data_IF_703042740064
#
_entry.id   IF_703042740064
#
_cell.length_a   1.000
_cell.length_b   1.000
_cell.length_c   1.000
_cell.angle_alpha   90.00
_cell.angle_beta   90.00
_cell.angle_gamma   90.00
#
_symmetry.space_group_name_H-M   'P 1'
#
loop_
_entity.id
_entity.type
_entity.pdbx_description
1 polymer ?
#
# COMPACT_ATOMS: atom_id res chain seq x y z
N UNK A 1 -10.32 11.60 -17.93
CA UNK A 1 -9.61 11.37 -16.90
C UNK A 1 -8.43 11.87 -16.93
N UNK A 2 -8.12 13.02 -16.01
CA UNK A 2 -6.93 13.55 -15.40
C UNK A 2 -5.99 12.04 -15.27
N UNK A 3 -4.64 11.84 -15.65
CA UNK A 3 -3.90 11.02 -15.56
C UNK A 3 -2.90 11.09 -14.35
N UNK A 4 -3.56 10.58 -13.01
CA UNK A 4 -2.81 10.51 -12.23
C UNK A 4 -1.34 9.93 -12.16
N UNK A 5 -0.65 9.00 -12.59
CA UNK A 5 0.22 8.02 -12.87
C UNK A 5 1.09 8.26 -13.92
N UNK A 6 2.43 8.15 -13.49
CA UNK A 6 3.28 8.24 -14.75
C UNK A 6 3.32 6.56 -15.23
N UNK A 7 3.53 5.83 -14.09
CA UNK A 7 4.28 4.40 -14.69
C UNK A 7 3.46 3.64 -13.67
N UNK A 8 2.93 2.29 -14.33
CA UNK A 8 2.65 1.45 -13.86
C UNK A 8 3.49 0.18 -13.69
N UNK A 9 3.88 -0.42 -12.43
CA UNK A 9 4.53 -1.76 -12.73
C UNK A 9 3.88 -2.83 -12.82
N UNK A 10 4.19 -3.91 -13.75
CA UNK A 10 3.38 -5.34 -13.48
C UNK A 10 4.08 -6.14 -13.03
N UNK A 11 4.57 -7.27 -12.34
CA UNK A 11 5.78 -8.20 -12.23
C UNK A 11 4.91 -9.03 -11.39
N UNK A 12 5.71 -10.31 -10.96
CA UNK A 12 5.07 -11.59 -10.59
C UNK A 12 5.57 -11.84 -9.23
N UNK A 13 4.81 -11.79 -7.66
CA UNK A 13 4.64 -11.60 -6.97
C UNK A 13 6.10 -12.38 -5.93
N UNK A 14 6.27 -13.68 -6.75
CA UNK A 14 7.73 -14.28 -6.44
C UNK A 14 8.93 -14.09 -6.59
N UNK A 15 9.30 -12.77 -7.53
CA UNK A 15 9.99 -12.47 -8.39
C UNK A 15 10.46 -11.48 -7.25
N UNK A 16 9.85 -10.90 -6.21
CA UNK A 16 10.22 -9.71 -5.07
C UNK A 16 9.97 -10.56 -3.87
N UNK A 17 10.58 -11.82 -4.12
CA UNK A 17 10.52 -12.86 -2.27
C UNK A 17 11.83 -11.93 -1.83
N UNK A 18 12.01 -12.10 -0.40
CA UNK A 18 13.41 -11.63 0.06
C UNK A 18 14.29 -12.43 0.44
N UNK A 19 15.43 -12.31 -0.24
CA UNK A 19 16.05 -13.82 0.18
C UNK A 19 16.90 -13.17 1.97
N UNK A 20 17.21 -14.87 2.57
CA UNK A 20 18.03 -14.68 3.56
C UNK A 20 19.30 -13.95 3.38
N UNK A 21 19.44 -12.62 4.55
CA UNK A 21 20.51 -11.25 4.19
C UNK A 21 20.41 -10.37 3.35
N UNK A 22 19.07 -10.63 2.73
CA UNK A 22 18.91 -9.38 2.43
C UNK A 22 17.75 -8.30 2.66
N UNK A 23 17.81 -6.84 2.48
CA UNK A 23 16.82 -6.05 3.18
C UNK A 23 15.38 -5.47 2.13
N UNK A 24 15.46 -6.39 1.12
CA UNK A 24 14.70 -6.17 0.09
C UNK A 24 14.40 -6.90 -1.08
N UNK A 25 13.25 -7.44 -1.48
CA UNK A 25 13.42 -8.03 -2.29
C UNK A 25 14.22 -7.64 -4.23
N UNK A 26 14.62 -8.52 -4.99
CA UNK A 26 15.21 -7.50 -6.34
C UNK A 26 14.24 -6.37 -7.06
N UNK A 27 12.42 -7.26 -7.29
CA UNK A 27 11.90 -6.07 -8.20
C UNK A 27 11.80 -4.87 -6.96
N UNK A 28 12.06 -4.75 -5.18
CA UNK A 28 11.93 -3.42 -4.79
C UNK A 28 12.93 -2.75 -4.77
N UNK A 29 14.31 -3.61 -5.21
CA UNK A 29 15.67 -2.80 -5.32
C UNK A 29 15.93 -2.12 -6.71
N UNK A 30 15.23 -3.39 -7.70
CA UNK A 30 15.28 -2.19 -9.15
C UNK A 30 14.53 -1.00 -9.10
N UNK A 31 13.47 -1.33 -8.79
CA UNK A 31 12.38 0.06 -8.55
C UNK A 31 12.57 1.61 -7.65
N UNK A 32 13.71 0.81 -6.81
CA UNK A 32 14.27 2.10 -6.15
C UNK A 32 15.28 2.61 -6.76
N UNK A 33 15.87 2.34 -7.84
CA UNK A 33 17.46 2.34 -8.15
C UNK A 33 16.76 3.37 -9.28
N UNK A 34 15.45 2.30 -10.49
CA UNK A 34 14.90 2.91 -11.21
C UNK A 34 14.39 4.66 -10.76
N UNK A 35 13.99 4.76 -10.00
CA UNK A 35 13.36 5.34 -9.20
C UNK A 35 14.31 6.57 -9.29
N UNK A 36 15.62 6.44 -8.85
CA UNK A 36 16.86 8.00 -8.69
C UNK A 36 17.18 8.05 -9.85
N UNK A 37 17.51 7.01 -11.19
CA UNK A 37 18.06 7.54 -11.82
C UNK A 37 16.61 8.36 -13.09
N UNK A 38 15.34 7.67 -12.90
CA UNK A 38 14.27 9.02 -13.31
C UNK A 38 14.44 10.69 -12.87
N UNK A 39 14.47 10.48 -11.33
CA UNK A 39 14.64 11.46 -11.01
C UNK A 39 15.97 12.46 -11.60
N UNK A 40 16.95 11.63 -11.38
CA UNK A 40 18.19 12.41 -12.36
C UNK A 40 17.79 12.81 -13.77
N UNK A 41 17.11 12.10 -14.57
CA UNK A 41 16.95 12.42 -15.81
C UNK A 41 15.78 13.55 -16.15
N UNK A 42 14.78 13.34 -15.11
CA UNK A 42 13.61 14.78 -15.31
C UNK A 42 13.97 15.86 -14.69
N UNK A 43 15.21 15.98 -14.06
CA UNK A 43 15.70 17.42 -12.95
C UNK A 43 14.76 17.69 -12.08
N UNK A 44 13.49 16.97 -11.86
CA UNK A 44 12.58 17.47 -10.57
C UNK A 44 12.32 15.64 -9.63
N UNK A 45 11.93 16.15 -8.38
CA UNK A 45 11.65 15.23 -7.28
C UNK A 45 11.02 14.62 -7.49
N UNK A 46 9.94 15.87 -7.38
CA UNK A 46 7.75 15.62 -7.50
C UNK A 46 7.59 15.18 -8.33
N UNK A 47 8.40 15.09 -9.71
CA UNK A 47 7.62 14.90 -11.30
C UNK A 47 8.08 12.78 -10.88
N UNK A 48 9.26 12.93 -10.47
CA UNK A 48 9.37 11.45 -10.20
C UNK A 48 8.64 10.49 -8.63
N UNK A 49 8.34 11.37 -7.97
CA UNK A 49 7.18 11.02 -6.43
C UNK A 49 6.06 10.48 -7.09
N UNK A 50 5.19 10.97 -8.49
CA UNK A 50 3.98 10.46 -8.78
C UNK A 50 4.50 9.42 -9.56
N UNK A 51 5.56 8.95 -10.00
CA UNK A 51 5.51 7.69 -10.77
C UNK A 51 5.52 6.61 -10.33
N UNK A 52 4.96 5.92 -9.17
CA UNK A 52 5.05 4.48 -8.83
C UNK A 52 4.00 4.30 -8.41
N UNK A 53 2.88 2.58 -8.81
CA UNK A 53 2.42 2.27 -8.10
C UNK A 53 2.50 0.73 -8.15
N UNK A 54 3.02 0.37 -7.11
CA UNK A 54 3.72 -0.81 -7.45
C UNK A 54 1.99 -1.97 -6.72
N UNK A 55 2.05 -3.01 -7.95
CA UNK A 55 1.27 -3.88 -7.63
C UNK A 55 0.98 -4.28 -6.36
N UNK A 56 2.47 -4.91 -5.79
CA UNK A 56 1.99 -5.50 -4.43
C UNK A 56 1.15 -4.66 -3.13
N UNK A 57 1.29 -3.34 -3.24
CA UNK A 57 0.78 -2.42 -2.45
C UNK A 57 -0.97 -2.71 -2.33
N UNK A 58 -1.39 -2.86 -3.82
CA UNK A 58 -2.91 -3.35 -4.53
C UNK A 58 -4.03 -4.52 -3.94
N UNK A 59 -2.71 -5.40 -3.95
CA UNK A 59 -3.40 -7.00 -4.34
C UNK A 59 -3.90 -7.18 -2.55
N UNK A 60 -4.47 -6.24 -1.89
CA UNK A 60 -5.04 -7.20 -0.74
C UNK A 60 -6.29 -7.42 -0.88
N UNK A 61 -6.16 -9.32 -1.09
CA UNK A 61 -7.23 -10.05 -1.15
C UNK A 61 -8.42 -10.19 -2.05
N UNK A 62 -8.39 -8.79 -2.83
CA UNK A 62 -9.80 -8.69 -3.70
C UNK A 62 -9.19 -8.96 -4.95
N UNK A 63 -9.86 -9.99 -5.90
CA UNK A 63 -10.16 -9.74 -7.21
C UNK A 63 -10.12 -8.83 -7.88
N UNK A 64 -9.62 -8.67 -9.31
CA UNK A 64 -9.10 -7.39 -10.19
C UNK A 64 -10.09 -6.39 -9.50
N UNK A 65 -9.96 -5.40 -8.39
CA UNK A 65 -10.85 -4.05 -7.66
C UNK A 65 -10.42 -3.41 -8.73
N UNK A 66 -11.47 -2.42 -8.83
CA UNK A 66 -11.96 -1.71 -9.68
C UNK A 66 -11.13 -0.92 -9.93
N UNK A 67 -10.13 -0.51 -8.72
CA UNK A 67 -9.18 0.47 -8.21
C UNK A 67 -7.94 0.48 -9.16
N UNK A 68 -7.48 -1.07 -8.78
CA UNK A 68 -6.33 -1.70 -9.79
C UNK A 68 -6.74 -1.11 -11.67
N UNK A 69 -7.72 -1.64 -11.78
CA UNK A 69 -8.10 -1.05 -13.10
C UNK A 69 -8.00 0.26 -13.58
N UNK A 70 -8.79 1.27 -12.47
CA UNK A 70 -8.75 2.43 -12.84
C UNK A 70 -7.52 3.26 -12.84
N UNK A 71 -6.32 2.67 -12.07
CA UNK A 71 -4.83 3.06 -11.85
C UNK A 71 -4.14 2.81 -12.85
N UNK A 72 -4.20 1.71 -13.77
CA UNK A 72 -3.89 1.23 -14.45
C UNK A 72 -4.36 1.79 -15.79
N UNK A 73 -5.27 2.41 -15.79
CA UNK A 73 -6.45 3.29 -16.99
C UNK A 73 -5.82 4.61 -17.04
N UNK A 74 -5.65 5.08 -15.67
CA UNK A 74 -5.02 6.27 -15.31
C UNK A 74 -3.65 6.30 -15.07
N UNK A 75 -3.07 5.41 -15.63
CA UNK A 75 -1.31 5.48 -16.21
C UNK A 75 -0.55 6.01 -17.42
N UNK A 76 0.52 6.41 -17.45
CA UNK A 76 0.83 6.88 -18.66
C UNK A 76 1.54 5.64 -19.63
N UNK A 77 2.62 5.13 -18.72
CA UNK A 77 3.02 3.89 -19.61
C UNK A 77 2.69 3.13 -18.46
N UNK A 78 3.18 1.37 -19.04
CA UNK A 78 3.52 0.04 -18.49
C UNK A 78 4.82 0.07 -18.14
N UNK A 79 5.54 -0.85 -16.99
CA UNK A 79 6.88 -1.21 -16.91
C UNK A 79 6.66 -2.56 -16.49
N UNK A 80 6.63 -3.74 -17.80
CA UNK A 80 6.63 -4.77 -16.97
C UNK A 80 8.22 -5.51 -16.82
N UNK A 81 8.17 -6.18 -15.53
CA UNK A 81 9.25 -7.04 -15.45
C UNK A 81 8.89 -8.33 -15.58
N UNK A 82 9.61 -8.85 -16.94
CA UNK A 82 9.12 -10.29 -17.41
C UNK A 82 9.93 -11.29 -17.08
N UNK A 83 9.49 -12.35 -16.52
CA UNK A 83 10.33 -13.25 -15.51
C UNK A 83 9.11 -14.65 -15.84
N UNK A 84 9.58 -15.90 -15.93
CA UNK A 84 8.83 -16.82 -16.00
C UNK A 84 8.22 -17.44 -14.78
N UNK A 85 7.57 -16.32 -13.54
CA UNK A 85 6.69 -15.83 -12.30
C UNK A 85 5.69 -15.15 -13.27
N UNK A 86 5.73 -14.03 -14.00
CA UNK A 86 4.98 -13.07 -14.63
C UNK A 86 4.57 -14.12 -16.07
N UNK A 87 5.14 -14.87 -16.63
CA UNK A 87 4.08 -15.73 -17.43
C UNK A 87 3.23 -16.93 -16.98
N UNK A 88 3.54 -17.07 -15.62
CA UNK A 88 2.53 -18.30 -14.74
C UNK A 88 1.30 -17.27 -14.06
N UNK A 89 1.54 -16.04 -14.13
CA UNK A 89 0.66 -15.21 -13.73
C UNK A 89 -0.14 -14.60 -14.18
N UNK A 90 -1.80 -15.22 -14.77
CA UNK A 90 -2.93 -14.78 -15.29
C UNK A 90 -3.39 -13.65 -14.62
N UNK A 91 -2.60 -12.96 -13.66
CA UNK A 91 -2.89 -11.66 -13.71
C UNK A 91 -2.35 -10.69 -14.11
N UNK A 92 -1.35 -11.08 -14.42
CA UNK A 92 -0.06 -10.06 -15.45
C UNK A 92 -0.43 -10.16 -16.55
N UNK A 93 -1.05 -11.47 -16.82
CA UNK A 93 -1.19 -11.07 -18.84
C UNK A 93 -3.10 -10.48 -18.28
N UNK A 94 -3.95 -10.57 -17.65
CA UNK A 94 -4.72 -9.76 -17.82
C UNK A 94 -4.72 -7.69 -17.41
N UNK A 95 -3.72 -7.45 -16.52
CA UNK A 95 -2.74 -6.10 -16.35
C UNK A 95 -2.64 -5.50 -18.16
N UNK A 96 -1.70 -6.45 -18.81
CA UNK A 96 -1.28 -6.28 -19.94
C UNK A 96 -2.22 -6.61 -21.44
N UNK A 97 -3.61 -7.04 -21.15
CA UNK A 97 -4.53 -6.87 -21.74
C UNK A 97 -5.12 -5.43 -21.34
N UNK A 98 -5.76 -5.31 -20.48
CA UNK A 98 -6.07 -4.01 -20.15
C UNK A 98 -5.65 -2.95 -20.34
N UNK A 99 -4.41 -2.94 -20.47
CA UNK A 99 -3.45 -1.59 -20.66
C UNK A 99 -3.41 -1.52 -22.29
N UNK A 100 -3.09 -2.73 -23.16
CA UNK A 100 -2.97 -2.78 -24.95
C UNK A 100 -4.58 -2.34 -24.87
N UNK A 101 -5.49 -2.31 -24.41
CA UNK A 101 -6.69 -2.22 -24.74
C UNK A 101 -6.99 -0.73 -24.85
N UNK A 102 -6.69 -0.02 -23.93
CA UNK A 102 -6.66 1.08 -23.71
C UNK A 102 -5.61 2.00 -24.43
N UNK A 103 -4.49 1.67 -24.82
CA UNK A 103 -2.89 2.32 -25.31
C UNK A 103 -2.89 1.89 -27.11
N UNK A 104 -3.87 0.48 -27.64
CA UNK A 104 -3.45 0.06 -28.58
C UNK A 104 -2.55 -0.94 -28.52
N UNK A 105 -2.76 -1.72 -29.85
CA UNK A 105 -1.20 -2.46 -30.20
C UNK A 105 -0.22 -2.01 -30.67
N UNK A 106 1.08 -1.95 -30.34
CA UNK A 106 1.95 -1.94 -30.99
C UNK A 106 2.32 -0.28 -30.16
N UNK A 107 1.61 0.18 -29.14
CA UNK A 107 2.18 1.31 -28.53
C UNK A 107 3.24 1.45 -27.93
N UNK A 108 4.17 2.20 -28.28
CA UNK A 108 5.42 2.52 -27.51
C UNK A 108 5.29 2.94 -25.81
N UNK A 109 4.14 2.52 -25.35
CA UNK A 109 4.22 3.13 -24.03
C UNK A 109 4.00 1.74 -23.01
N UNK A 110 4.60 0.65 -23.56
CA UNK A 110 5.14 -0.45 -23.02
C UNK A 110 6.52 -0.44 -23.14
N UNK A 111 7.26 -0.85 -21.86
CA UNK A 111 8.47 -1.27 -20.93
C UNK A 111 8.47 -2.22 -20.58
N UNK A 112 9.42 -3.21 -21.20
CA UNK A 112 9.70 -4.61 -21.01
C UNK A 112 11.11 -4.83 -20.16
N UNK A 113 11.21 -4.60 -18.66
CA UNK A 113 12.35 -5.54 -18.13
C UNK A 113 12.24 -6.79 -18.23
N UNK A 114 13.22 -7.57 -19.20
CA UNK A 114 13.45 -9.02 -18.89
C UNK A 114 14.57 -9.40 -17.55
N UNK A 115 14.09 -9.61 -16.42
CA UNK A 115 14.51 -10.17 -15.56
C UNK A 115 15.46 -11.54 -15.49
N UNK A 116 14.53 -12.51 -16.65
CA UNK A 116 15.27 -13.35 -16.51
C UNK A 116 14.61 -14.09 -18.38
N UNK A 117 15.08 -14.89 -18.84
CA UNK A 117 14.94 -15.77 -20.17
C UNK A 117 13.61 -16.36 -19.71
N UNK A 118 12.76 -16.43 -20.76
CA UNK A 118 11.61 -16.53 -21.38
C UNK A 118 11.62 -17.66 -22.49
N UNK A 119 10.31 -18.95 -22.13
CA UNK A 119 10.48 -19.71 -23.21
C UNK A 119 9.38 -19.61 -24.47
N UNK A 120 8.22 -18.56 -24.01
CA UNK A 120 7.60 -17.98 -25.11
C UNK A 120 7.13 -16.53 -24.32
N UNK A 121 7.36 -15.58 -25.31
CA UNK A 121 6.96 -14.74 -25.07
C UNK A 121 5.17 -14.31 -25.70
N UNK A 122 4.59 -13.50 -25.18
CA UNK A 122 3.15 -13.23 -25.42
C UNK A 122 3.79 -12.74 -26.94
N UNK A 123 2.36 -12.37 -27.57
CA UNK A 123 2.60 -12.29 -29.12
C UNK A 123 2.63 -10.56 -28.85
N UNK A 124 1.85 -9.97 -27.75
CA UNK A 124 1.78 -8.40 -28.04
C UNK A 124 3.20 -7.63 -27.45
N UNK A 125 3.84 -8.71 -26.61
CA UNK A 125 5.29 -7.66 -26.31
C UNK A 125 6.80 -8.53 -27.02
N UNK A 126 6.21 -9.00 -27.81
CA UNK A 126 7.69 -10.08 -28.64
C UNK A 126 8.53 -8.76 -29.92
N UNK A 127 7.60 -8.08 -30.72
CA UNK A 127 8.37 -6.97 -31.00
C UNK A 127 8.71 -5.75 -30.45
N UNK A 128 8.28 -5.41 -29.06
CA UNK A 128 8.96 -4.54 -28.31
C UNK A 128 10.23 -4.60 -27.91
N UNK A 129 11.34 -3.62 -27.43
CA UNK A 129 12.54 -3.20 -27.55
C UNK A 129 12.54 -4.24 -25.86
N UNK A 130 13.28 -4.81 -25.29
CA UNK A 130 13.42 -5.55 -24.02
C UNK A 130 14.50 -5.03 -23.55
N UNK A 131 14.78 -4.73 -22.27
CA UNK A 131 16.02 -3.92 -21.10
C UNK A 131 16.49 -5.30 -20.63
N UNK A 132 17.73 -5.94 -20.95
CA UNK A 132 18.16 -7.33 -20.12
C UNK A 132 19.01 -7.36 -19.00
N UNK A 133 18.50 -7.73 -18.15
CA UNK A 133 18.89 -7.91 -16.76
C UNK A 133 18.81 -9.39 -16.61
N UNK A 134 19.49 -10.21 -17.21
CA UNK A 134 20.57 -11.60 -16.73
C UNK A 134 21.44 -11.64 -18.42
N UNK A 135 22.10 -12.53 -17.85
CA UNK A 135 23.12 -13.00 -18.49
C UNK A 135 23.25 -14.49 -18.80
N UNK A 136 24.62 -14.69 -19.25
CA UNK A 136 24.72 -16.07 -19.60
C UNK A 136 25.89 -16.39 -18.62
N UNK A 137 25.89 -16.96 -17.69
CA UNK A 137 27.00 -17.52 -16.54
C UNK A 137 28.09 -18.57 -18.09
N UNK A 138 29.52 -18.65 -17.37
CA UNK A 138 30.81 -19.30 -18.03
C UNK A 138 30.08 -20.28 -18.86
N UNK A 139 29.13 -21.05 -18.13
CA UNK A 139 28.41 -22.60 -18.64
C UNK A 139 27.55 -22.34 -19.61
N UNK A 140 27.39 -21.08 -19.76
CA UNK A 140 26.11 -20.64 -20.99
C UNK A 140 24.60 -21.10 -20.44
N UNK A 141 24.31 -20.83 -18.87
CA UNK A 141 23.54 -20.79 -18.02
C UNK A 141 23.04 -19.56 -17.51
N UNK A 142 21.71 -19.41 -18.22
CA UNK A 142 21.07 -18.05 -17.46
C UNK A 142 21.16 -17.29 -15.99
N UNK A 143 21.60 -16.52 -15.76
CA UNK A 143 21.61 -15.85 -14.55
C UNK A 143 20.99 -14.05 -14.09
N UNK A 144 20.08 -14.23 -13.14
CA UNK A 144 20.04 -12.52 -13.11
C UNK A 144 20.83 -12.01 -12.83
N UNK A 145 20.79 -10.56 -13.17
CA UNK A 145 21.83 -9.54 -12.88
C UNK A 145 21.34 -9.26 -11.15
N UNK A 146 22.37 -8.98 -10.26
CA UNK A 146 21.53 -8.19 -8.89
C UNK A 146 20.91 -9.30 -7.81
N UNK A 147 21.23 -11.20 -8.39
CA UNK A 147 19.88 -12.25 -7.81
C UNK A 147 20.98 -13.05 -7.14
N UNK A 148 21.14 -13.44 -6.47
CA UNK A 148 20.04 -13.20 -5.28
C UNK A 148 20.34 -11.98 -4.30
N UNK A 149 21.53 -11.63 -4.33
CA UNK A 149 22.62 -10.47 -3.75
C UNK A 149 22.99 -9.09 -4.94
N UNK A 150 23.20 -7.89 -4.41
CA UNK A 150 23.52 -6.89 -4.87
C UNK A 150 24.52 -7.35 -5.63
N UNK A 151 25.64 -6.70 -6.42
CA UNK A 151 26.63 -7.26 -7.29
C UNK A 151 26.96 -5.51 -7.29
N UNK A 152 27.70 -4.72 -6.70
CA UNK A 152 28.06 -2.73 -7.35
C UNK A 152 29.38 -3.25 -8.03
N UNK A 153 29.47 -4.23 -8.76
CA UNK A 153 30.91 -4.60 -9.65
C UNK A 153 29.68 -4.50 -11.09
N UNK A 154 28.95 -5.42 -11.10
CA UNK A 154 27.78 -4.91 -12.28
C UNK A 154 27.55 -3.69 -13.06
N UNK A 155 28.84 -3.05 -13.68
CA UNK A 155 28.46 -2.20 -14.83
C UNK A 155 27.35 -2.15 -15.24
N UNK A 156 27.32 -3.55 -16.44
CA UNK A 156 25.92 -3.37 -17.12
C UNK A 156 24.74 -3.22 -16.71
N UNK A 157 24.55 -4.07 -15.59
CA UNK A 157 23.10 -3.41 -14.60
C UNK A 157 22.86 -2.26 -14.36
N UNK A 158 24.30 -1.55 -14.61
CA UNK A 158 24.13 0.30 -13.94
C UNK A 158 23.68 0.91 -15.55
N UNK A 159 24.14 0.54 -16.53
CA UNK A 159 23.93 0.83 -18.02
C UNK A 159 22.47 0.73 -18.54
N UNK A 160 22.27 -1.06 -17.83
CA UNK A 160 20.71 -1.03 -18.66
C UNK A 160 19.45 -0.32 -18.01
N UNK A 161 19.45 0.46 -16.82
CA UNK A 161 18.68 0.96 -15.64
C UNK A 161 18.84 2.39 -15.94
N UNK A 162 20.33 3.28 -16.44
CA UNK A 162 20.27 4.60 -17.01
C UNK A 162 19.53 4.53 -18.09
N UNK A 163 19.50 3.23 -19.57
CA UNK A 163 19.25 3.67 -20.42
C UNK A 163 18.09 3.67 -20.51
N UNK A 164 16.92 2.67 -19.70
CA UNK A 164 15.55 1.89 -19.42
C UNK A 164 15.13 3.61 -18.97
N UNK A 165 16.09 4.40 -17.58
CA UNK A 165 15.20 5.33 -17.52
C UNK A 165 15.12 7.06 -18.27
N UNK A 166 16.35 6.69 -19.37
CA UNK A 166 16.19 7.79 -20.47
C UNK A 166 15.17 7.33 -21.42
N UNK A 167 14.88 6.36 -21.68
CA UNK A 167 13.69 5.93 -22.68
C UNK A 167 12.62 6.10 -21.94
N UNK A 168 12.78 5.90 -20.36
CA UNK A 168 11.14 6.25 -20.24
C UNK A 168 10.84 7.38 -19.89
N UNK A 169 12.22 8.26 -19.30
CA UNK A 169 11.88 9.62 -19.64
C UNK A 169 11.57 10.86 -20.75
N UNK A 170 11.80 9.99 -21.66
CA UNK A 170 11.80 10.63 -22.96
C UNK A 170 10.44 10.64 -22.94
N UNK A 171 9.97 9.45 -23.36
CA UNK A 171 8.75 8.98 -23.45
C UNK A 171 7.48 10.28 -22.42
N UNK A 172 7.80 9.88 -21.28
CA UNK A 172 7.27 10.98 -20.10
C UNK A 172 6.88 12.20 -20.72
N UNK A 173 8.15 11.98 -21.11
CA UNK A 173 8.14 14.50 -21.60
C UNK A 173 6.97 14.70 -22.70
N UNK A 174 7.30 13.31 -23.79
CA UNK A 174 6.57 13.46 -25.05
C UNK A 174 4.83 12.78 -24.49
N UNK A 175 4.73 12.31 -23.92
CA UNK A 175 3.15 12.27 -23.00
C UNK A 175 2.35 13.38 -22.42
N UNK A 176 3.69 14.22 -21.32
CA UNK A 176 3.16 15.44 -20.91
C UNK A 176 2.73 16.35 -22.21
N UNK A 177 3.66 16.59 -22.44
CA UNK A 177 3.67 17.72 -23.93
C UNK A 177 2.70 17.44 -24.64
N UNK A 178 1.67 16.57 -24.95
CA UNK A 178 0.91 16.03 -25.52
C UNK A 178 -0.14 16.12 -25.17
N UNK A 179 -0.66 15.90 -23.50
CA UNK A 179 -1.52 16.01 -22.82
C UNK A 179 -2.25 17.24 -22.32
N UNK A 180 -0.70 18.27 -21.91
CA UNK A 180 -0.89 19.83 -21.88
C UNK A 180 -1.90 20.21 -23.57
N UNK A 181 -1.42 19.83 -24.31
CA UNK A 181 -1.69 20.60 -26.10
C UNK A 181 -2.62 20.26 -26.01
N UNK A 182 -3.64 18.41 -25.63
CA UNK A 182 -4.99 18.83 -25.69
C UNK A 182 -6.00 19.41 -24.77
N UNK A 183 -5.27 19.12 -23.03
CA UNK A 183 -6.03 19.84 -22.27
C UNK A 183 -5.96 21.84 -22.71
N UNK A 184 -5.07 22.46 -23.39
CA UNK A 184 -5.12 23.75 -23.99
C UNK A 184 -5.84 23.95 -24.88
N UNK A 185 -6.47 22.65 -25.56
CA UNK A 185 -7.63 23.20 -26.65
C UNK A 185 -9.16 23.14 -26.20
N UNK A 186 -9.75 24.61 -26.65
CA UNK A 186 -10.70 24.99 -25.96
C UNK A 186 -11.96 23.86 -25.97
N UNK A 187 -12.94 23.43 -25.46
CA UNK A 187 -13.52 22.49 -25.89
C UNK A 187 -14.77 23.20 -26.62
N UNK A 188 -14.81 22.11 -27.91
CA UNK A 188 -15.42 22.89 -28.87
C UNK A 188 -16.84 22.57 -28.74
N UNK A 189 -17.49 23.76 -28.67
CA UNK A 189 -18.77 24.11 -28.04
C UNK A 189 -19.90 22.92 -28.96
N UNK A 190 -20.62 22.14 -28.66
CA UNK A 190 -21.97 21.31 -29.34
C UNK A 190 -22.94 22.32 -28.83
N UNK A 191 -22.82 22.96 -29.50
CA UNK A 191 -24.61 24.22 -29.53
C UNK A 191 -25.56 22.97 -29.55
N UNK A 192 -26.56 22.89 -28.19
CA UNK A 192 -27.87 21.92 -28.78
C UNK A 192 -28.51 22.53 -27.98
N UNK A 193 -29.73 23.39 -28.68
CA UNK A 193 -30.50 24.44 -28.79
C UNK A 193 -31.63 24.15 -27.90
N UNK A 194 -32.23 25.20 -27.29
CA UNK A 194 -33.68 25.25 -26.16
C UNK A 194 -34.88 24.76 -27.05
N UNK A 195 -35.18 24.06 -25.85
CA UNK A 195 -36.88 23.50 -25.70
C UNK A 195 -37.05 23.10 -24.56
N UNK A 196 -37.65 24.33 -23.31
CA UNK A 196 -39.37 24.58 -23.45
C UNK A 196 -39.91 23.36 -22.34
N UNK A 197 -40.43 23.72 -21.50
CA UNK A 197 -41.01 22.64 -20.64
C UNK A 197 -42.96 22.66 -21.51
N UNK A 198 -43.43 21.28 -20.47
CA UNK A 198 -44.85 22.07 -19.36
C UNK A 198 -44.72 20.80 -18.88
N UNK A 199 -45.04 20.48 -17.42
CA UNK A 199 -46.44 20.57 -16.86
C UNK A 199 -46.81 18.80 -16.42
N UNK A 200 -47.37 19.10 -15.23
CA UNK A 200 -47.24 17.69 -14.61
C UNK A 200 -48.14 16.32 -15.11
N UNK A 201 -48.26 15.54 -14.38
CA UNK A 201 -49.29 14.79 -13.49
C UNK A 201 -48.31 13.80 -12.76
N UNK A 202 -49.10 13.23 -11.51
CA UNK A 202 -48.77 13.21 -9.97
C UNK A 202 -49.47 11.40 -9.94
N UNK A 203 -48.21 11.03 -9.48
CA UNK A 203 -48.55 9.80 -8.88
C UNK A 203 -47.68 9.29 -7.66
N UNK A 204 -48.50 9.13 -6.72
CA UNK A 204 -48.05 9.36 -5.20
C UNK A 204 -47.02 7.97 -4.38
N UNK A 205 -46.20 8.19 -4.08
CA UNK A 205 -46.13 7.53 -3.15
C UNK A 205 -45.16 7.96 -1.61
N UNK A 206 -45.57 7.40 -0.11
CA UNK A 206 -45.84 8.28 0.93
C UNK A 206 -44.44 8.17 1.14
N UNK A 207 -43.97 9.89 2.12
CA UNK A 207 -43.18 10.15 3.53
C UNK A 207 -42.43 9.09 3.69
N UNK A 208 -41.13 9.11 4.23
CA UNK A 208 -40.21 8.45 5.15
C UNK A 208 -40.00 9.86 6.29
N UNK A 209 -40.20 8.61 7.77
CA UNK A 209 -40.31 9.72 8.88
C UNK A 209 -39.25 9.95 8.95
N UNK A 210 -39.65 11.31 10.01
CA UNK A 210 -38.46 11.92 10.99
C UNK A 210 -37.39 11.21 11.48
N UNK A 211 -35.63 11.62 11.28
CA UNK A 211 -35.05 10.94 12.09
C UNK A 211 -35.25 11.54 13.64
N UNK A 212 -34.89 9.67 14.20
CA UNK A 212 -35.06 10.12 15.60
C UNK A 212 -33.70 10.47 16.03
N UNK A 213 -33.38 10.19 17.43
CA UNK A 213 -32.63 11.29 17.77
C UNK A 213 -30.62 10.91 18.49
N UNK A 214 -30.28 11.79 17.66
CA UNK A 214 -28.38 11.29 18.16
C UNK A 214 -28.23 11.72 19.52
N UNK A 215 -28.32 10.53 20.66
CA UNK A 215 -26.67 11.44 21.41
C UNK A 215 -25.92 9.73 22.00
N UNK A 216 -25.14 9.01 21.04
CA UNK A 216 -24.19 8.00 22.42
C UNK A 216 -23.01 8.61 21.86
N UNK A 217 -22.07 9.21 22.80
CA UNK A 217 -20.59 9.08 22.76
C UNK A 217 -20.07 8.43 21.84
N UNK A 218 -19.39 8.29 20.75
CA UNK A 218 -18.60 6.86 19.59
C UNK A 218 -17.79 6.89 20.08
N UNK A 219 -16.70 7.12 21.20
CA UNK A 219 -15.44 6.70 21.60
C UNK A 219 -15.00 4.97 21.35
N UNK A 220 -14.48 5.05 20.24
CA UNK A 220 -13.78 3.72 19.77
C UNK A 220 -11.90 3.26 20.27
N UNK A 221 -12.14 2.74 21.54
CA UNK A 221 -10.66 1.94 21.52
C UNK A 221 -10.15 0.63 20.82
N UNK A 222 -8.88 0.98 20.53
CA UNK A 222 -8.21 -0.62 20.00
C UNK A 222 -7.25 -0.78 21.15
N UNK A 223 -7.61 -2.02 22.29
CA UNK A 223 -6.58 -2.75 23.04
C UNK A 223 -5.86 -3.80 22.51
N UNK A 224 -4.49 -3.30 22.71
CA UNK A 224 -3.66 -4.57 21.79
C UNK A 224 -2.87 -4.71 23.12
N UNK A 225 -1.64 -5.62 22.71
CA UNK A 225 -0.74 -5.68 23.53
C UNK A 225 0.10 -7.13 23.04
N UNK A 226 1.02 -8.02 24.10
CA UNK A 226 2.09 -9.21 23.86
C UNK A 226 1.10 -10.27 23.63
N UNK A 227 1.94 -10.77 23.13
CA UNK A 227 1.04 -12.73 23.01
C UNK A 227 0.80 -13.13 24.23
N UNK A 228 1.59 -12.84 24.96
CA UNK A 228 1.32 -13.29 27.36
C UNK A 228 0.98 -12.50 27.54
N UNK A 229 0.12 -11.79 27.47
CA UNK A 229 -0.57 -10.55 27.63
C UNK A 229 -1.78 -10.59 27.62
N UNK A 230 -2.16 -11.76 26.73
CA UNK A 230 -4.06 -12.31 26.34
C UNK A 230 -4.68 -11.86 27.44
N UNK A 231 -4.39 -12.39 28.30
CA UNK A 231 -5.44 -12.45 29.48
C UNK A 231 -5.83 -10.79 30.03
N UNK A 232 -4.36 -10.17 30.01
CA UNK A 232 -4.95 -8.35 30.49
C UNK A 232 -5.43 -8.05 29.35
N UNK A 233 -5.27 -8.14 28.18
CA UNK A 233 -6.07 -7.40 26.66
C UNK A 233 -7.45 -7.65 26.99
N UNK A 234 -8.01 -8.89 27.59
CA UNK A 234 -9.46 -9.27 27.47
C UNK A 234 -9.98 -8.53 28.47
N UNK A 235 -9.17 -8.69 30.02
CA UNK A 235 -10.02 -7.79 31.05
C UNK A 235 -10.03 -6.62 30.80
N UNK A 236 -8.96 -6.05 30.13
CA UNK A 236 -9.12 -4.20 30.46
C UNK A 236 -10.27 -3.94 28.99
N UNK A 237 -9.94 -4.84 27.97
CA UNK A 237 -11.46 -4.74 27.14
C UNK A 237 -12.85 -4.71 27.49
N UNK A 238 -13.11 -6.12 28.43
CA UNK A 238 -14.04 -5.71 29.44
C UNK A 238 -14.23 -4.58 29.89
N UNK A 239 -13.55 -4.26 30.38
CA UNK A 239 -13.75 -2.85 31.41
C UNK A 239 -14.10 -1.74 30.59
N UNK A 240 -13.51 -1.43 29.67
CA UNK A 240 -13.88 -0.43 28.80
C UNK A 240 -15.30 -0.61 28.17
N UNK A 241 -15.57 -1.74 27.92
CA UNK A 241 -17.35 -2.16 27.49
C UNK A 241 -17.92 -1.62 28.72
N UNK A 242 -17.95 -2.19 29.78
CA UNK A 242 -18.48 -1.60 31.13
C UNK A 242 -18.95 -0.17 31.54
N UNK A 243 -17.87 0.53 30.58
CA UNK A 243 -17.94 2.22 30.58
C UNK A 243 -18.24 2.59 29.71
N UNK A 244 -19.27 2.03 28.93
CA UNK A 244 -19.69 1.75 27.47
C UNK A 244 -18.91 2.68 26.13
N UNK A 245 -17.63 2.37 26.53
CA UNK A 245 -16.63 2.38 24.93
C UNK A 245 -17.04 1.31 24.06
N UNK A 246 -16.68 1.52 23.20
CA UNK A 246 -16.65 0.78 21.93
C UNK A 246 -15.42 0.20 21.89
N UNK A 247 -14.91 -1.79 22.19
CA UNK A 247 -13.85 -1.84 22.11
C UNK A 247 -13.66 -2.64 20.98
N UNK A 248 -12.18 -2.80 20.14
CA UNK A 248 -11.63 -3.15 19.29
C UNK A 248 -10.90 -4.12 19.73
N UNK A 249 -10.39 -5.56 19.64
CA UNK A 249 -9.33 -6.48 19.82
C UNK A 249 -8.32 -6.78 18.45
N UNK A 250 -7.14 -6.65 18.03
CA UNK A 250 -6.98 -6.97 16.76
C UNK A 250 -6.73 -8.90 17.06
N UNK A 251 -6.86 -9.53 16.07
CA UNK A 251 -6.39 -10.60 15.47
C UNK A 251 -5.02 -11.19 16.03
N UNK A 252 -4.37 -10.17 16.06
CA UNK A 252 -2.42 -10.68 16.59
C UNK A 252 -2.43 -10.68 17.97
N UNK A 253 -3.68 -10.23 18.51
CA UNK A 253 -3.75 -10.35 20.45
C UNK A 253 -5.00 -11.53 20.60
N UNK A 254 -5.63 -11.90 19.67
CA UNK A 254 -6.91 -13.34 20.23
C UNK A 254 -6.23 -14.59 19.26
N UNK A 255 -5.81 -13.99 18.57
CA UNK A 255 -5.09 -16.21 17.91
C UNK A 255 -3.98 -16.07 17.75
N UNK A 256 -3.25 -17.93 17.97
CA UNK A 256 -2.18 -17.52 17.27
C UNK A 256 -1.29 -17.20 15.82
N UNK A 257 -0.19 -16.72 16.49
CA UNK A 257 0.31 -15.99 15.00
C UNK A 257 1.00 -17.06 14.26
N UNK A 258 1.33 -17.62 14.63
CA UNK A 258 1.93 -18.65 13.98
C UNK A 258 1.32 -19.44 12.68
N UNK A 259 0.02 -19.93 12.88
CA UNK A 259 -0.99 -20.60 11.87
C UNK A 259 -1.37 -19.39 10.99
N UNK A 260 -1.09 -17.74 11.26
CA UNK A 260 -2.01 -16.97 10.64
C UNK A 260 -0.76 -15.90 9.58
N UNK A 261 -1.18 -16.13 8.62
CA UNK A 261 -0.35 -15.16 7.66
C UNK A 261 -0.82 -13.61 8.19
N UNK A 262 0.86 -13.09 8.09
CA UNK A 262 1.37 -12.11 8.65
C UNK A 262 0.38 -10.29 8.18
N UNK A 263 -0.25 -10.81 7.02
CA UNK A 263 -0.84 -9.89 5.83
C UNK A 263 -2.32 -9.86 6.43
N UNK A 264 -2.77 -10.91 7.25
CA UNK A 264 -4.19 -10.63 7.46
C UNK A 264 -4.16 -10.24 9.02
N UNK A 265 -3.34 -10.09 9.98
CA UNK A 265 -2.52 -9.64 11.27
C UNK A 265 -2.93 -8.18 11.19
N UNK A 266 -2.12 -7.76 9.78
CA UNK A 266 -1.79 -6.14 9.62
C UNK A 266 -3.57 -5.83 9.19
N UNK A 267 -3.79 -6.09 7.98
CA UNK A 267 -4.89 -5.81 7.74
C UNK A 267 -6.42 -5.88 8.33
N UNK A 268 -6.35 -6.91 9.29
CA UNK A 268 -7.24 -6.58 10.68
C UNK A 268 -6.97 -5.35 11.89
N UNK A 269 -5.44 -5.17 12.02
CA UNK A 269 -5.39 -4.04 12.82
C UNK A 269 -5.85 -2.98 12.11
N UNK A 270 -5.15 -2.77 10.78
CA UNK A 270 -5.83 -1.72 9.96
C UNK A 270 -7.43 -1.39 10.00
N UNK A 271 -8.17 -2.15 9.92
CA UNK A 271 -9.83 -1.93 9.74
C UNK A 271 -10.08 -1.66 11.12
N UNK A 272 -9.88 -2.22 12.26
CA UNK A 272 -9.97 -2.10 13.60
C UNK A 272 -9.58 -0.67 14.07
N UNK A 273 -8.27 -0.75 13.82
CA UNK A 273 -7.94 1.19 13.61
C UNK A 273 -8.57 2.35 13.26
N UNK A 274 -8.79 1.82 11.83
CA UNK A 274 -10.17 2.88 10.60
C UNK A 274 -11.73 3.44 11.87
N UNK A 275 -11.50 2.27 12.48
CA UNK A 275 -12.77 2.55 13.61
C UNK A 275 -12.78 3.34 14.58
N UNK A 276 -11.50 2.76 15.65
CA UNK A 276 -11.36 3.49 16.87
C UNK A 276 -10.27 4.71 16.80
N UNK A 277 -10.90 5.73 17.78
CA UNK A 277 -9.90 7.41 18.15
C UNK A 277 -8.97 7.04 18.64
N UNK A 278 -8.92 5.81 19.24
CA UNK A 278 -7.34 5.63 20.32
C UNK A 278 -6.82 4.44 20.61
N UNK A 279 -5.91 4.40 20.88
CA UNK A 279 -5.01 3.05 21.01
C UNK A 279 -5.03 3.19 22.12
N UNK A 280 -5.03 1.61 23.18
CA UNK A 280 -4.38 1.28 24.33
C UNK A 280 -3.46 0.20 24.31
N UNK A 281 -2.42 0.49 24.47
CA UNK A 281 -1.52 -0.94 24.48
C UNK A 281 -0.92 -1.55 26.05
N UNK A 282 -1.46 -2.32 26.02
CA UNK A 282 -1.66 -2.87 27.68
C UNK A 282 -0.70 -4.21 27.81
N UNK A 283 0.53 -4.42 28.88
CA UNK A 283 1.63 -4.41 29.06
C UNK A 283 2.22 -4.96 30.29
N UNK A 284 1.96 -6.54 30.77
CA UNK A 284 2.40 -6.86 32.07
C UNK A 284 3.42 -7.65 31.94
N UNK A 285 3.89 -8.11 31.30
CA UNK A 285 5.48 -8.98 30.82
C UNK A 285 5.51 -10.02 29.53
N UNK A 286 6.92 -9.39 28.60
CA UNK A 286 7.22 -10.13 27.28
C UNK A 286 8.45 -9.42 27.18
N UNK A 287 9.10 -10.03 26.05
CA UNK A 287 10.41 -9.22 25.07
C UNK A 287 9.92 -7.78 24.37
N UNK A 288 10.82 -6.82 24.47
CA UNK A 288 10.49 -5.57 24.45
C UNK A 288 10.40 -5.41 22.91
N UNK A 289 10.86 -6.02 22.25
CA UNK A 289 10.67 -6.38 20.89
C UNK A 289 9.31 -6.56 20.53
N UNK A 290 8.20 -6.85 20.92
CA UNK A 290 6.62 -7.23 21.04
C UNK A 290 6.22 -6.19 20.88
N UNK A 291 6.58 -5.10 22.52
CA UNK A 291 5.77 -3.53 22.27
C UNK A 291 6.04 -2.74 21.59
N UNK A 292 7.39 -2.76 20.82
CA UNK A 292 8.21 -2.43 19.94
C UNK A 292 7.24 -2.43 18.41
N UNK A 293 7.45 -4.26 17.99
CA UNK A 293 6.47 -4.13 17.13
C UNK A 293 5.43 -3.82 16.96
N UNK A 294 4.29 -3.88 18.00
CA UNK A 294 2.96 -3.78 17.84
C UNK A 294 3.29 -2.19 18.08
N UNK A 295 3.92 -1.43 18.33
CA UNK A 295 4.06 -0.09 18.22
C UNK A 295 3.80 0.52 16.75
N UNK A 296 5.00 -0.44 16.30
CA UNK A 296 5.23 0.27 14.47
C UNK A 296 4.24 0.07 13.74
N UNK A 297 3.49 -1.07 14.19
CA UNK A 297 2.28 -1.60 13.40
C UNK A 297 1.19 -0.76 13.37
N UNK A 298 0.51 -0.24 15.36
CA UNK A 298 -0.14 0.91 15.30
C UNK A 298 0.16 1.73 14.90
N UNK A 299 1.14 2.94 14.25
CA UNK A 299 1.84 3.80 13.67
C UNK A 299 1.38 3.79 11.89
N UNK A 300 2.14 2.29 11.79
CA UNK A 300 2.06 2.15 10.00
C UNK A 300 1.07 1.82 9.31
N UNK A 301 -0.16 1.33 10.76
CA UNK A 301 -1.89 1.11 10.68
C UNK A 301 -2.39 2.46 10.12
N UNK A 302 -1.99 3.19 11.15
CA UNK A 302 -2.86 4.50 12.36
C UNK A 302 -2.47 5.31 10.91
N UNK A 303 -1.32 5.98 10.23
CA UNK A 303 -0.73 6.55 8.88
C UNK A 303 -1.75 6.64 7.98
N UNK A 304 -2.07 5.36 7.53
CA UNK A 304 -2.48 4.55 6.53
C UNK A 304 -4.29 4.90 6.41
N UNK A 305 -4.75 4.71 7.91
CA UNK A 305 -5.92 4.27 8.22
C UNK A 305 -6.59 5.55 7.94
N UNK A 306 -7.03 7.22 8.54
CA UNK A 306 -7.68 7.80 7.97
C UNK A 306 -6.87 9.25 7.17
N UNK A 307 -6.88 9.52 5.89
CA UNK A 307 -6.55 10.64 5.20
C UNK A 307 -7.32 11.87 5.92
N UNK A 308 -6.87 12.36 6.24
CA UNK A 308 -7.65 14.50 7.16
C UNK A 308 -8.06 14.24 8.79
N UNK A 309 -7.87 12.99 9.56
CA UNK A 309 -8.23 12.57 10.49
C UNK A 309 -6.54 12.85 11.12
N UNK A 310 -7.34 13.31 12.66
CA UNK A 310 -5.99 13.18 13.51
C UNK A 310 -5.27 12.00 13.91
N UNK A 311 -4.00 11.88 14.18
CA UNK A 311 -3.67 10.09 14.53
C UNK A 311 -4.20 9.86 15.33
N UNK A 312 -4.54 8.82 15.42
CA UNK A 312 -5.17 7.75 17.23
C UNK A 312 -4.12 8.22 17.89
N UNK A 313 -4.64 9.28 19.17
CA UNK A 313 -4.01 8.94 20.33
C UNK A 313 -3.65 7.65 21.05
N UNK A 314 -1.84 7.48 21.66
CA UNK A 314 -1.33 6.34 21.53
C UNK A 314 -1.37 6.61 23.14
N UNK A 315 -1.67 5.94 24.02
CA UNK A 315 -1.90 5.15 25.07
C UNK A 315 -0.95 4.06 25.57
N UNK A 316 -0.16 3.71 26.23
CA UNK A 316 0.81 2.24 26.51
C UNK A 316 0.27 2.44 28.30
N UNK A 317 -0.23 1.53 28.54
CA UNK A 317 0.17 1.25 30.11
C UNK A 317 0.60 -0.04 30.17
N UNK A 318 1.44 0.42 31.74
CA UNK A 318 2.75 -0.56 31.82
C UNK A 318 2.17 -0.95 33.34
N UNK A 319 2.08 -2.39 33.91
CA UNK A 319 1.53 -2.72 34.87
C UNK A 319 2.64 -3.12 35.53
N UNK A 320 3.95 -2.62 35.66
CA UNK A 320 5.17 -2.79 36.46
C UNK A 320 5.79 -1.45 36.79
N UNK A 321 6.49 -1.48 37.76
CA UNK A 321 6.92 -0.34 38.53
C UNK A 321 8.42 0.12 37.79
N UNK A 322 9.15 -0.85 36.64
CA UNK A 322 10.51 -0.25 36.01
C UNK A 322 9.86 0.69 34.62
N UNK A 323 9.98 2.19 34.55
CA UNK A 323 9.75 2.56 33.02
C UNK A 323 10.21 1.63 31.88
N UNK A 324 9.94 0.95 31.02
CA UNK A 324 10.20 0.97 29.61
C UNK A 324 11.02 2.05 28.87
N UNK A 325 12.35 1.22 28.55
CA UNK A 325 12.84 2.15 28.00
C UNK A 325 12.42 2.03 26.54
N UNK A 326 11.83 2.41 26.34
CA UNK A 326 11.37 2.49 24.75
C UNK A 326 12.12 2.99 23.71
N UNK A 327 13.12 3.22 22.73
CA UNK A 327 13.65 3.18 21.81
C UNK A 327 12.80 4.24 20.59
N UNK A 328 11.63 4.39 20.71
CA UNK A 328 11.02 5.14 19.84
C UNK A 328 9.36 6.14 21.01
N UNK A 329 9.53 6.76 20.88
CA UNK A 329 8.30 7.83 21.36
C UNK A 329 7.93 8.85 20.47
N UNK A 330 6.68 8.09 19.84
CA UNK A 330 5.55 9.01 18.87
C UNK A 330 5.10 10.29 19.72
N UNK A 331 5.38 11.16 18.90
CA UNK A 331 4.96 12.59 19.09
C UNK A 331 2.97 12.45 20.36
N UNK A 332 2.87 12.55 20.85
CA UNK A 332 1.73 12.87 21.82
C UNK A 332 1.46 11.17 22.34
N UNK A 333 2.42 10.49 22.61
CA UNK A 333 2.16 9.05 23.00
C UNK A 333 2.67 9.26 24.59
N UNK A 334 1.30 9.03 25.38
CA UNK A 334 1.22 9.05 26.79
C UNK A 334 1.68 7.33 27.24
N UNK A 335 2.95 7.54 28.61
CA UNK A 335 2.91 6.47 29.59
C UNK A 335 2.29 6.47 30.74
N UNK A 336 1.49 5.10 31.01
CA UNK A 336 0.89 5.32 32.33
C UNK A 336 1.54 4.20 33.26
N UNK A 337 2.32 4.50 33.80
CA UNK A 337 2.96 3.09 34.57
C UNK A 337 2.09 3.12 35.99
N UNK A 338 1.96 2.07 36.11
CA UNK A 338 0.34 1.34 36.95
C UNK A 338 1.60 0.46 38.14
N UNK A 339 1.90 0.88 39.42
CA UNK A 339 2.37 -0.24 40.12
C UNK A 339 1.87 -1.51 40.45
N UNK A 340 0.85 -1.91 40.09
CA UNK A 340 -0.08 -2.94 40.68
C UNK A 340 -0.46 -3.78 39.95
N UNK A 341 -0.76 -4.69 39.25
CA UNK A 341 -1.27 -5.93 38.86
C UNK A 341 -3.06 -5.45 38.35
N UNK A 342 -3.71 -4.17 39.07
CA UNK A 342 -5.17 -4.08 38.22
C UNK A 342 -5.46 -3.72 37.11
N UNK A 343 -5.87 -3.87 36.33
CA UNK A 343 -6.62 -3.80 35.07
C UNK A 343 -7.42 -2.72 35.59
N UNK A 344 -7.85 -1.57 36.49
CA UNK A 344 -8.81 -0.81 36.83
C UNK A 344 -7.78 0.52 37.27
N UNK A 345 -7.01 0.31 37.74
CA UNK A 345 -6.01 1.83 37.48
C UNK A 345 -5.80 1.99 35.46
N UNK A 346 -5.54 0.95 34.87
CA UNK A 346 -4.64 1.44 33.67
C UNK A 346 -5.93 1.65 33.05
N UNK A 347 -7.33 1.50 33.07
CA UNK A 347 -8.70 1.99 32.73
C UNK A 347 -8.74 3.60 33.37
N UNK A 348 -8.89 3.93 34.45
CA UNK A 348 -9.01 5.28 35.01
C UNK A 348 -8.39 5.85 34.61
N UNK A 349 -6.91 5.43 34.28
CA UNK A 349 -5.90 6.87 33.94
C UNK A 349 -6.18 6.59 32.41
N UNK A 350 -6.43 6.25 31.63
CA UNK A 350 -7.11 5.92 30.52
C UNK A 350 -8.41 7.35 30.27
N UNK A 351 -9.39 6.95 31.11
CA UNK A 351 -10.33 7.51 31.59
C UNK A 351 -10.41 9.04 31.60
N UNK A 352 -9.14 9.37 32.49
CA UNK A 352 -8.97 10.62 33.00
C UNK A 352 -8.64 11.89 31.84
N UNK A 353 -9.51 11.52 30.87
CA UNK A 353 -8.92 12.47 29.35
C UNK A 353 -9.29 13.75 29.21
#
# INVERSE_FOLDING_TARGET
MPMEHNIFISYAWVDNEVYPGAEKGWVSTFVDCLRKHLAHELGRRDEAERIWLDYEQMRGNDSVTPTIQATLQSSRTLLLILSTGYLASEWCQQELAAFLEKVGKGSDRVFVVQMSPVEQEPEAIRDLVKYRFWYLDDKHRPSTRWFPHIDPTDREYSFEQQRLARDLADKLRELLATGDREAARPPRAALTRAAVAPEETRVVVAPPPPPAPVPVSNHFVLVSGGDNDRDLIYQTARRLEENELGVAIPLSAMADQSAIKSSALTRDLRTKLSLCDSVLIVYRSGPLDQVSQCLIECLKAGTKARKGHPAPSIDLCQTQEDRLALGLHPLGMRIHVVGKTSVDDCVRQFLVR
#
